data_IF_635639717631
#
_entry.id   IF_635639717631
#
_cell.length_a   1.000
_cell.length_b   1.000
_cell.length_c   1.000
_cell.angle_alpha   90.00
_cell.angle_beta   90.00
_cell.angle_gamma   90.00
#
_symmetry.space_group_name_H-M   'P 1'
#
loop_
_entity.id
_entity.type
_entity.pdbx_description
1 polymer ?
#
# COMPACT_ATOMS: atom_id res chain seq x y z
N UNK A 1 5.31 -27.82 16.48
CA UNK A 1 6.06 -27.35 17.78
C UNK A 1 6.43 -26.27 17.57
N UNK A 2 5.01 -25.18 18.39
CA UNK A 2 5.39 -23.64 18.33
C UNK A 2 6.69 -23.29 19.37
N UNK A 3 7.64 -22.37 19.02
CA UNK A 3 8.55 -22.16 20.46
C UNK A 3 7.82 -20.25 20.47
N UNK A 4 7.09 -20.62 22.01
CA UNK A 4 7.75 -19.51 23.19
C UNK A 4 7.75 -18.20 23.06
N UNK A 5 6.35 -17.78 23.84
CA UNK A 5 6.51 -16.81 23.97
C UNK A 5 7.52 -15.75 24.77
N UNK A 6 8.02 -14.92 24.08
CA UNK A 6 9.18 -13.85 24.75
C UNK A 6 8.28 -12.33 24.83
N UNK A 7 7.53 -12.54 26.40
CA UNK A 7 7.24 -11.14 27.27
C UNK A 7 8.42 -10.18 26.77
N UNK A 8 7.85 -9.26 26.29
CA UNK A 8 8.49 -7.90 26.77
C UNK A 8 9.01 -6.87 25.51
N UNK A 9 9.06 -7.38 23.99
CA UNK A 9 8.65 -6.56 23.07
C UNK A 9 7.90 -6.35 22.18
N UNK A 10 6.66 -5.77 22.49
CA UNK A 10 5.99 -5.33 21.58
C UNK A 10 6.39 -5.01 20.96
N UNK A 11 6.73 -5.68 19.25
CA UNK A 11 7.16 -5.12 17.81
C UNK A 11 5.79 -4.57 17.54
N UNK A 12 5.59 -3.33 16.93
CA UNK A 12 4.86 -1.94 16.77
C UNK A 12 4.67 -1.79 15.19
N UNK A 13 5.80 -3.28 14.74
CA UNK A 13 5.99 -3.78 13.35
C UNK A 13 4.80 -4.50 12.78
N UNK A 14 3.68 -4.50 13.63
CA UNK A 14 2.25 -4.82 13.48
C UNK A 14 0.91 -4.24 12.74
N UNK A 15 1.22 -2.83 12.12
CA UNK A 15 0.80 -1.50 11.90
C UNK A 15 1.88 -1.32 10.84
N UNK A 16 0.67 -1.29 9.61
CA UNK A 16 1.23 -0.48 8.18
C UNK A 16 0.71 0.52 7.62
N UNK A 17 1.55 1.22 7.75
CA UNK A 17 0.66 2.86 6.78
C UNK A 17 0.90 2.76 5.18
N UNK A 18 -0.14 2.85 4.25
CA UNK A 18 0.18 2.76 2.60
C UNK A 18 -0.18 4.16 2.33
N UNK A 19 0.38 4.62 1.81
CA UNK A 19 0.08 6.23 1.30
C UNK A 19 -0.13 5.39 -0.36
N UNK A 20 -1.39 5.91 -1.12
CA UNK A 20 -1.12 5.81 -2.36
C UNK A 20 -1.67 7.02 -2.72
N UNK A 21 -1.00 6.91 -4.19
CA UNK A 21 -1.62 8.61 -5.46
C UNK A 21 -1.77 7.99 -6.64
N UNK A 22 -3.07 8.57 -7.28
CA UNK A 22 -3.60 8.32 -8.85
C UNK A 22 -2.45 9.34 -9.28
N UNK A 23 -2.34 9.32 -11.17
CA UNK A 23 -1.91 9.95 -12.03
C UNK A 23 -2.43 9.92 -13.45
N UNK A 24 -2.61 10.81 -13.76
CA UNK A 24 -3.10 10.92 -15.17
C UNK A 24 -3.16 12.22 -16.11
N UNK A 25 -2.92 11.50 -17.05
CA UNK A 25 -2.08 12.37 -18.36
C UNK A 25 -2.95 12.51 -19.41
N UNK A 26 -3.57 13.78 -19.46
CA UNK A 26 -4.40 14.60 -20.20
C UNK A 26 -4.45 14.09 -21.68
N UNK A 27 -3.34 14.43 -22.24
CA UNK A 27 -2.61 14.27 -23.74
C UNK A 27 -3.17 12.90 -23.97
N UNK A 28 -2.84 12.02 -23.30
CA UNK A 28 -2.83 10.52 -23.87
C UNK A 28 -4.50 9.68 -23.56
N UNK A 29 -4.98 10.97 -21.96
CA UNK A 29 -6.12 10.18 -21.51
C UNK A 29 -5.31 8.64 -20.90
N UNK A 30 -3.82 8.45 -20.34
CA UNK A 30 -3.50 7.55 -19.82
C UNK A 30 -3.64 7.57 -18.73
N UNK A 31 -3.57 6.44 -17.56
CA UNK A 31 -3.47 6.68 -15.77
C UNK A 31 -3.17 5.58 -15.66
N UNK A 32 -2.16 6.10 -14.01
CA UNK A 32 -1.15 4.77 -13.16
C UNK A 32 -1.80 5.33 -11.83
N UNK A 33 -1.65 4.13 -11.05
CA UNK A 33 -1.51 4.72 -9.50
C UNK A 33 -0.21 4.16 -8.80
N UNK A 34 0.10 4.43 -7.76
CA UNK A 34 1.48 3.57 -7.01
C UNK A 34 1.10 4.08 -5.50
N UNK A 35 1.71 3.89 -4.86
CA UNK A 35 1.97 3.86 -3.31
C UNK A 35 3.36 3.40 -2.92
N UNK A 36 3.37 3.51 -1.60
CA UNK A 36 4.39 3.67 -0.67
C UNK A 36 4.23 3.06 0.71
N UNK A 37 4.35 1.72 1.13
CA UNK A 37 4.25 1.24 2.58
C UNK A 37 5.27 1.69 3.53
N UNK A 38 5.43 1.80 4.88
CA UNK A 38 5.97 2.27 5.95
C UNK A 38 5.37 1.37 7.12
N UNK A 39 6.65 1.17 7.94
CA UNK A 39 6.11 1.10 9.31
C UNK A 39 5.85 2.42 10.19
N UNK A 40 5.71 1.76 11.28
CA UNK A 40 5.07 3.04 12.70
C UNK A 40 6.39 3.75 12.95
N UNK A 41 7.37 3.37 12.74
CA UNK A 41 8.48 3.95 12.78
C UNK A 41 9.03 5.17 11.62
N UNK A 42 7.89 4.79 10.78
CA UNK A 42 8.12 5.55 9.03
C UNK A 42 9.64 4.90 8.22
N UNK A 43 9.90 3.75 8.84
CA UNK A 43 10.79 2.82 7.75
C UNK A 43 10.17 2.41 6.59
N UNK A 44 10.65 2.94 5.41
CA UNK A 44 10.42 1.91 4.44
C UNK A 44 10.57 0.37 4.24
N UNK A 45 8.90 0.04 3.64
CA UNK A 45 8.51 -1.50 3.40
C UNK A 45 8.97 -1.77 2.50
N UNK A 46 7.79 -1.32 1.55
CA UNK A 46 7.60 -1.52 -0.38
C UNK A 46 7.13 -0.51 -1.05
N UNK A 47 7.31 -0.36 -2.37
CA UNK A 47 6.59 0.61 -3.29
C UNK A 47 6.05 -0.23 -4.15
N UNK A 48 4.90 0.25 -5.22
CA UNK A 48 4.14 0.06 -6.06
C UNK A 48 3.82 1.45 -6.79
N UNK A 49 4.03 0.78 -8.19
CA UNK A 49 3.28 1.56 -9.51
C UNK A 49 2.36 0.56 -10.44
N UNK A 50 1.40 0.80 -10.78
CA UNK A 50 0.75 0.24 -11.94
C UNK A 50 0.27 1.36 -12.76
N UNK A 51 0.29 0.93 -13.99
CA UNK A 51 -0.23 1.54 -15.32
C UNK A 51 -1.65 1.12 -15.55
N UNK A 52 -2.78 1.82 -15.27
CA UNK A 52 -4.20 1.56 -15.53
C UNK A 52 -4.75 1.38 -17.15
N UNK A 53 -3.80 2.26 -17.50
CA UNK A 53 -4.92 2.86 -19.18
C UNK A 53 -5.55 3.55 -19.12
N UNK A 54 -6.49 4.25 -20.32
CA UNK A 54 -7.10 5.09 -20.17
C UNK A 54 -8.82 4.80 -19.57
N UNK A 55 -8.57 5.56 -18.47
CA UNK A 55 -9.51 6.01 -17.17
C UNK A 55 -9.97 7.39 -17.29
N UNK A 56 -10.85 7.39 -15.97
CA UNK A 56 -11.31 8.74 -15.42
C UNK A 56 -10.24 8.40 -14.12
N UNK A 57 -9.85 10.52 -14.02
CA UNK A 57 -9.09 10.24 -12.53
C UNK A 57 -9.45 9.73 -11.59
N UNK A 58 -10.57 9.89 -11.11
CA UNK A 58 -11.40 9.13 -9.78
C UNK A 58 -11.15 7.41 -10.06
N UNK A 59 -11.12 6.92 -10.95
CA UNK A 59 -10.78 5.48 -11.34
C UNK A 59 -9.05 5.21 -10.91
N UNK A 60 -8.24 6.19 -11.22
CA UNK A 60 -7.06 6.10 -10.53
C UNK A 60 -6.89 5.94 -9.36
N UNK A 61 -7.06 6.77 -8.50
CA UNK A 61 -7.57 7.22 -7.22
C UNK A 61 -7.88 5.78 -6.48
N UNK A 62 -9.12 5.59 -6.67
CA UNK A 62 -9.46 4.12 -6.16
C UNK A 62 -8.49 3.07 -6.68
N UNK A 63 -8.16 2.77 -8.00
CA UNK A 63 -7.09 1.69 -8.17
C UNK A 63 -5.83 1.35 -6.79
N UNK A 64 -5.36 2.69 -6.88
CA UNK A 64 -4.28 3.18 -5.91
C UNK A 64 -4.47 2.49 -4.58
N UNK A 65 -5.92 2.23 -3.94
CA UNK A 65 -6.47 1.88 -2.89
C UNK A 65 -6.97 0.27 -3.12
N UNK A 66 -6.81 -0.36 -4.05
CA UNK A 66 -7.35 -1.39 -4.03
C UNK A 66 -6.30 -1.90 -4.20
N UNK A 67 -5.44 -1.56 -5.40
CA UNK A 67 -3.91 -2.67 -5.61
C UNK A 67 -3.05 -2.33 -3.71
N UNK A 68 -3.09 -1.33 -3.34
CA UNK A 68 -2.27 -1.10 -2.31
C UNK A 68 -3.18 -2.45 -0.67
N UNK A 69 -4.21 -2.54 -1.15
CA UNK A 69 -4.49 -3.44 0.08
C UNK A 69 -4.61 -4.68 0.02
N UNK A 70 -4.46 -5.11 -1.53
CA UNK A 70 -4.38 -6.29 -2.07
C UNK A 70 -3.07 -7.03 -2.02
N UNK A 71 -1.80 -6.05 -2.36
CA UNK A 71 -0.54 -6.23 -1.81
C UNK A 71 -0.24 -6.04 -0.08
N UNK A 72 -0.66 -5.26 0.52
CA UNK A 72 -0.67 -5.37 1.81
C UNK A 72 -1.08 -7.08 2.25
N UNK A 73 -2.05 -7.09 1.63
CA UNK A 73 -2.91 -8.53 1.90
C UNK A 73 -2.16 -10.18 2.02
N UNK A 74 -1.45 -9.44 0.86
CA UNK A 74 -0.75 -10.97 0.26
C UNK A 74 0.71 -10.98 0.58
N UNK A 75 1.19 -9.89 1.21
CA UNK A 75 2.31 -10.03 2.26
C UNK A 75 2.18 -10.19 4.17
N UNK A 76 1.39 -10.44 4.23
CA UNK A 76 0.77 -10.89 5.42
C UNK A 76 0.21 -10.07 6.14
N UNK A 77 -0.03 -8.48 6.40
CA UNK A 77 -0.15 -7.46 6.69
C UNK A 77 -1.45 -7.57 6.97
N UNK A 78 -1.97 -7.00 8.64
CA UNK A 78 -3.35 -7.18 8.66
C UNK A 78 -3.74 -6.28 9.67
N UNK A 79 -2.90 -5.47 9.82
CA UNK A 79 -3.24 -3.98 10.62
C UNK A 79 -2.95 -3.12 9.43
N UNK A 80 -3.95 -2.37 9.02
CA UNK A 80 -3.70 -1.31 7.79
C UNK A 80 -3.79 -0.11 8.04
N UNK A 81 -3.17 0.52 7.55
CA UNK A 81 -3.74 2.41 7.40
C UNK A 81 -3.27 2.44 5.92
N UNK A 82 -4.34 2.89 5.24
CA UNK A 82 -4.62 3.29 3.70
C UNK A 82 -5.11 5.08 3.59
N UNK A 83 -4.00 5.40 2.81
CA UNK A 83 -4.47 7.02 2.92
C UNK A 83 -4.08 7.73 1.40
#
# INVERSE_FOLDING_TARGET
>A
MFPLDVEGLELDHDRVKCNVDGSYFKSTRDAACGGVARDTSGNFLFSFCHRIGCCEIIQSEHRGIVDGLEMLWEKGFRKVTIE
#
